data_IF_164395654253
#
_entry.id   IF_164395654253
#
_cell.length_a   1.000
_cell.length_b   1.000
_cell.length_c   1.000
_cell.angle_alpha   90.00
_cell.angle_beta   90.00
_cell.angle_gamma   90.00
#
_symmetry.space_group_name_H-M   'P 1'
#
loop_
_entity.id
_entity.type
_entity.pdbx_description
1 polymer ?
#
# COMPACT_ATOMS: atom_id res chain seq x y z
N UNK A 1 15.90 17.57 12.43
CA UNK A 1 16.50 18.39 10.81
C UNK A 1 16.09 17.94 9.30
N UNK A 2 15.51 16.52 9.34
CA UNK A 2 15.17 16.05 8.13
C UNK A 2 14.10 16.78 7.77
N UNK A 3 13.27 16.24 6.37
CA UNK A 3 12.37 16.77 5.53
C UNK A 3 11.17 16.17 5.69
N UNK A 4 9.55 15.99 5.48
CA UNK A 4 8.57 15.84 4.36
C UNK A 4 9.10 15.94 3.06
N UNK A 5 9.79 14.82 2.66
CA UNK A 5 10.27 15.10 1.81
C UNK A 5 9.47 14.72 0.02
N UNK A 6 8.44 13.93 0.28
CA UNK A 6 7.24 13.80 -0.27
C UNK A 6 5.69 14.07 0.46
N UNK A 7 4.86 15.31 -0.30
CA UNK A 7 3.86 15.01 0.15
C UNK A 7 2.64 15.16 -0.80
N UNK A 8 1.43 14.70 -1.08
CA UNK A 8 0.71 14.01 -1.59
C UNK A 8 -0.48 14.46 -1.52
N UNK A 9 -1.08 15.45 -1.67
CA UNK A 9 -2.56 15.89 -0.70
C UNK A 9 -3.72 14.86 -1.15
N UNK A 10 -4.55 14.46 0.05
CA UNK A 10 -5.42 13.48 -0.35
C UNK A 10 -4.95 11.88 0.05
N UNK A 11 -3.63 12.09 0.26
CA UNK A 11 -2.90 10.57 0.31
C UNK A 11 -2.31 10.22 1.88
N UNK A 12 -0.81 11.32 1.88
CA UNK A 12 0.14 10.87 2.74
C UNK A 12 0.95 12.16 2.96
N UNK A 13 1.41 11.97 3.84
CA UNK A 13 3.23 12.84 3.80
C UNK A 13 3.80 11.72 4.42
N UNK A 14 5.77 12.12 4.22
CA UNK A 14 6.24 11.27 4.16
C UNK A 14 7.60 11.78 4.44
N UNK A 15 8.38 11.18 5.08
CA UNK A 15 9.55 11.25 5.43
C UNK A 15 10.19 10.21 5.99
N UNK A 16 11.64 10.71 7.16
CA UNK A 16 12.44 9.80 7.09
C UNK A 16 13.74 9.58 6.76
N UNK A 17 14.25 9.98 5.51
CA UNK A 17 14.86 10.03 4.79
C UNK A 17 16.13 11.05 5.18
N UNK A 18 17.22 10.34 5.39
CA UNK A 18 18.40 10.98 6.20
C UNK A 18 19.17 11.91 5.49
N UNK A 19 19.15 11.59 3.95
CA UNK A 19 20.20 12.48 3.56
C UNK A 19 19.15 13.66 2.95
N UNK A 20 17.84 14.18 3.29
CA UNK A 20 17.19 15.09 3.47
C UNK A 20 17.60 16.35 4.18
N UNK A 21 18.38 15.63 5.08
CA UNK A 21 19.42 16.51 6.09
C UNK A 21 19.88 17.93 5.67
N UNK A 22 19.43 19.16 5.23
CA UNK A 22 20.11 19.96 4.48
C UNK A 22 20.32 19.68 3.25
N UNK A 23 19.51 19.35 2.91
CA UNK A 23 19.76 18.83 1.25
C UNK A 23 19.47 19.96 0.20
N UNK A 24 20.21 20.27 -0.68
CA UNK A 24 19.83 21.82 -1.48
C UNK A 24 18.52 21.30 -2.37
N UNK A 25 18.09 22.65 -2.68
CA UNK A 25 16.59 22.99 -3.20
C UNK A 25 16.74 22.30 -4.67
N UNK A 26 15.81 21.57 -4.91
CA UNK A 26 15.26 21.18 -6.29
C UNK A 26 16.11 19.30 -6.18
N UNK A 27 16.96 18.91 -5.49
CA UNK A 27 17.90 17.76 -5.12
C UNK A 27 16.59 16.69 -4.87
N UNK A 28 16.29 15.58 -5.76
CA UNK A 28 15.85 14.09 -5.64
C UNK A 28 15.91 13.75 -4.51
N UNK A 29 14.59 13.08 -3.52
CA UNK A 29 14.76 12.47 -1.93
C UNK A 29 14.38 11.49 -2.13
N UNK A 30 14.15 10.68 -1.13
CA UNK A 30 13.29 9.41 -1.02
C UNK A 30 13.87 8.01 -1.30
N UNK A 31 15.22 8.17 -1.26
CA UNK A 31 16.19 7.07 -1.25
C UNK A 31 17.37 6.79 -0.30
N UNK A 32 17.33 8.12 0.56
CA UNK A 32 18.22 7.64 1.85
C UNK A 32 17.32 6.31 2.19
N UNK A 33 18.43 5.87 3.29
CA UNK A 33 18.20 4.61 3.64
C UNK A 33 19.32 4.69 4.75
N UNK A 34 18.87 3.49 6.02
CA UNK A 34 20.11 4.01 7.46
C UNK A 34 20.79 3.09 7.35
N UNK A 35 20.90 1.45 6.12
CA UNK A 35 21.55 0.52 5.56
C UNK A 35 20.97 -1.20 6.05
N UNK A 36 19.37 -0.74 6.61
CA UNK A 36 18.81 -2.12 6.34
C UNK A 36 17.40 -1.82 6.66
N UNK A 37 16.60 -2.81 7.01
CA UNK A 37 14.96 -2.99 6.32
C UNK A 37 14.74 -3.70 7.79
N UNK A 38 13.30 -3.51 7.73
CA UNK A 38 12.49 -4.06 8.88
C UNK A 38 11.80 -5.11 8.39
N UNK A 39 11.54 -6.95 8.52
CA UNK A 39 10.72 -7.24 8.25
C UNK A 39 8.74 -6.69 8.21
N UNK A 40 8.30 -7.24 7.20
CA UNK A 40 7.17 -6.90 6.96
C UNK A 40 6.20 -7.11 8.06
N UNK A 41 5.01 -6.48 8.80
CA UNK A 41 4.59 -6.94 10.03
C UNK A 41 3.33 -6.41 9.50
N UNK A 42 2.11 -6.87 8.91
CA UNK A 42 0.98 -6.81 8.46
C UNK A 42 0.14 -7.55 9.07
N UNK A 43 -0.23 -6.39 10.29
CA UNK A 43 -1.58 -6.87 11.35
C UNK A 43 -2.93 -6.70 10.98
N UNK A 44 -2.97 -6.89 9.70
CA UNK A 44 -4.68 -6.66 8.85
C UNK A 44 -5.29 -8.00 9.38
N UNK A 45 -6.34 -7.41 8.54
CA UNK A 45 -7.16 -5.88 9.02
C UNK A 45 -7.32 -5.02 10.44
N UNK A 46 -6.77 -5.70 11.55
CA UNK A 46 -6.66 -4.70 12.74
C UNK A 46 -6.16 -3.63 12.83
N UNK A 47 -5.05 -3.23 12.02
CA UNK A 47 -4.42 -2.45 11.71
C UNK A 47 -4.80 -1.85 10.19
N UNK A 48 -4.93 -0.78 9.73
CA UNK A 48 -5.03 -0.65 8.31
C UNK A 48 -5.27 1.01 8.36
N UNK A 49 -5.02 1.85 7.16
CA UNK A 49 -4.82 2.91 6.68
C UNK A 49 -5.52 3.66 6.63
N UNK A 50 -6.97 3.90 7.51
CA UNK A 50 -7.29 5.09 7.85
C UNK A 50 -6.65 6.54 8.18
N UNK A 51 -7.29 7.77 7.89
CA UNK A 51 -6.50 8.92 8.31
C UNK A 51 -6.03 8.84 9.26
N UNK A 52 -4.80 9.61 9.19
CA UNK A 52 -3.81 9.60 10.71
C UNK A 52 -2.84 8.35 11.11
N UNK A 53 -3.27 7.11 10.07
CA UNK A 53 -2.09 6.05 10.48
C UNK A 53 -0.97 6.30 9.71
N UNK A 54 0.01 5.99 10.99
CA UNK A 54 1.53 5.92 10.88
C UNK A 54 2.05 4.49 10.38
N UNK A 55 2.59 4.55 9.35
CA UNK A 55 2.97 3.60 8.31
C UNK A 55 4.60 3.40 7.80
N UNK A 56 5.26 2.49 7.43
CA UNK A 56 6.42 2.19 7.50
C UNK A 56 6.30 2.32 5.65
N UNK A 57 7.29 3.54 4.76
CA UNK A 57 7.50 3.34 3.81
C UNK A 57 8.03 2.00 3.33
N UNK A 58 8.17 1.53 2.10
CA UNK A 58 9.09 0.35 1.66
C UNK A 58 9.06 0.45 -0.06
N UNK A 59 10.40 -0.27 -0.40
CA UNK A 59 10.78 -0.10 -2.11
C UNK A 59 9.64 -1.28 -2.61
N UNK A 60 9.31 -0.49 -3.95
CA UNK A 60 8.02 -1.64 -4.93
C UNK A 60 9.16 -3.21 -4.97
N UNK A 61 7.16 -3.83 -4.53
CA UNK A 61 7.38 -5.18 -5.21
C UNK A 61 8.42 -6.09 -5.93
N UNK A 62 8.68 -5.03 -7.55
CA UNK A 62 9.84 -5.49 -8.23
C UNK A 62 11.13 -5.89 -7.83
N UNK A 63 11.53 -5.33 -6.39
CA UNK A 63 12.80 -5.19 -5.73
C UNK A 63 13.06 -5.43 -4.45
N UNK A 64 11.89 -5.48 -4.53
CA UNK A 64 11.69 -5.72 -2.43
C UNK A 64 10.10 -6.57 -2.50
N UNK A 65 10.28 -7.80 -3.05
CA UNK A 65 9.09 -9.10 -2.82
C UNK A 65 8.83 -9.51 -1.53
N UNK A 66 10.02 -9.76 -0.41
CA UNK A 66 9.50 -9.63 1.11
C UNK A 66 8.44 -8.85 1.68
N UNK A 67 8.22 -7.47 1.26
CA UNK A 67 7.71 -5.94 1.14
C UNK A 67 7.92 -5.66 2.41
N UNK A 68 9.89 -5.95 2.81
CA UNK A 68 10.34 -5.29 3.78
C UNK A 68 10.32 -3.78 4.06
N UNK A 69 10.18 -3.25 5.16
CA UNK A 69 10.28 -1.79 5.45
C UNK A 69 11.22 -0.70 5.20
N UNK A 70 11.76 0.22 5.00
CA UNK A 70 13.14 0.91 5.29
C UNK A 70 12.68 0.87 7.29
N UNK A 71 14.19 1.12 7.67
CA UNK A 71 14.45 1.67 8.53
C UNK A 71 14.14 2.23 9.18
N UNK A 72 13.90 3.71 8.34
CA UNK A 72 13.67 4.77 9.03
C UNK A 72 12.23 5.74 8.09
N UNK A 73 12.29 5.62 7.03
CA UNK A 73 11.43 6.51 6.13
C UNK A 73 9.92 5.83 6.35
N UNK A 74 8.79 6.81 7.24
CA UNK A 74 7.61 6.58 7.03
C UNK A 74 6.56 7.30 6.70
N UNK A 75 5.30 7.42 6.79
CA UNK A 75 4.65 8.36 6.44
C UNK A 75 3.18 8.25 6.89
N UNK A 76 2.70 9.60 7.04
CA UNK A 76 1.41 9.64 8.12
C UNK A 76 0.13 9.56 7.09
N UNK A 77 -0.86 8.76 7.09
CA UNK A 77 -1.95 8.88 6.31
C UNK A 77 -3.04 10.04 6.32
N UNK A 78 -3.19 10.67 5.11
CA UNK A 78 -3.81 11.98 5.03
C UNK A 78 -5.47 11.18 4.39
N UNK A 79 -4.99 10.68 2.95
CA UNK A 79 -6.27 9.69 2.23
C UNK A 79 -7.48 10.76 1.95
N UNK A 80 -7.90 10.33 1.42
CA UNK A 80 -10.20 10.93 0.94
C UNK A 80 -10.57 10.18 2.20
N UNK A 81 -12.43 10.92 2.29
CA UNK A 81 -13.18 10.27 2.50
C UNK A 81 -14.02 9.34 1.24
N UNK A 82 -14.89 8.36 1.08
CA UNK A 82 -15.39 7.40 0.40
C UNK A 82 -16.02 7.64 0.21
N UNK A 83 -17.39 7.58 -0.49
CA UNK A 83 -18.80 7.71 -0.60
C UNK A 83 -18.79 6.17 -0.40
N UNK A 84 -20.33 5.47 -0.08
CA UNK A 84 -20.52 4.09 -0.16
C UNK A 84 -20.47 3.66 -1.18
N UNK A 85 -20.75 4.30 -2.61
CA UNK A 85 -21.01 3.69 -3.49
C UNK A 85 -19.16 3.44 -4.11
N UNK A 86 -18.56 4.05 -3.52
CA UNK A 86 -16.89 3.67 -4.03
C UNK A 86 -16.20 2.95 -3.07
N UNK A 87 -16.94 2.94 -1.99
CA UNK A 87 -16.54 1.54 -0.95
C UNK A 87 -17.36 0.06 -1.82
N UNK A 88 -17.92 0.07 -1.92
CA UNK A 88 -18.57 -1.15 -2.75
C UNK A 88 -17.86 -1.63 -4.22
N UNK A 89 -17.60 -0.27 -4.72
CA UNK A 89 -16.65 -0.28 -5.75
C UNK A 89 -15.21 -0.50 -5.67
N UNK A 90 -14.58 -0.54 -4.50
CA UNK A 90 -13.58 -0.99 -3.90
C UNK A 90 -13.44 -2.58 -3.75
N UNK A 91 -14.52 -2.67 -3.12
CA UNK A 91 -14.41 -4.44 -2.68
C UNK A 91 -14.68 -5.56 -4.18
N UNK A 92 -15.55 -4.65 -4.94
CA UNK A 92 -15.36 -5.44 -6.31
C UNK A 92 -14.13 -5.67 -7.08
N UNK A 93 -13.13 -4.51 -6.88
CA UNK A 93 -11.56 -4.55 -7.60
C UNK A 93 -10.99 -5.74 -6.18
N UNK A 94 -11.16 -5.72 -4.73
CA UNK A 94 -10.43 -6.25 -4.15
C UNK A 94 -10.69 -7.98 -4.38
N UNK A 95 -12.01 -8.22 -4.43
CA UNK A 95 -12.68 -9.29 -4.68
C UNK A 95 -11.79 -10.03 -6.34
N UNK A 96 -12.10 -8.90 -7.15
CA UNK A 96 -11.40 -9.51 -8.51
C UNK A 96 -9.77 -9.83 -8.72
N UNK A 97 -9.39 -8.77 -7.73
CA UNK A 97 -7.87 -9.15 -7.60
C UNK A 97 -7.37 -9.95 -6.35
N UNK A 98 -8.59 -11.11 -5.74
CA UNK A 98 -7.98 -11.95 -5.35
C UNK A 98 -8.94 -13.26 -5.92
N UNK A 99 -9.27 -13.06 -7.56
CA UNK A 99 -9.72 -14.01 -8.15
C UNK A 99 -8.61 -14.24 -9.20
N UNK A 100 -8.20 -13.13 -9.51
CA UNK A 100 -6.82 -13.15 -10.42
C UNK A 100 -5.74 -13.89 -9.67
N UNK A 101 -5.56 -13.65 -8.36
CA UNK A 101 -4.15 -13.77 -7.82
C UNK A 101 -4.30 -15.48 -7.43
N UNK A 102 -5.93 -15.73 -6.83
CA UNK A 102 -5.92 -17.26 -6.85
C UNK A 102 -5.52 -17.71 -8.25
N UNK A 103 -6.29 -17.97 -9.58
CA UNK A 103 -6.43 -18.53 -10.62
C UNK A 103 -5.18 -18.25 -10.70
N UNK A 104 -3.72 -17.37 -11.34
CA UNK A 104 -2.15 -17.25 -11.26
C UNK A 104 -1.35 -18.37 -10.35
N UNK A 105 -2.02 -18.40 -9.72
CA UNK A 105 -1.51 -18.99 -8.99
C UNK A 105 -1.42 -20.62 -9.00
N UNK A 106 -2.84 -21.04 -9.37
CA UNK A 106 -3.35 -22.19 -9.83
C UNK A 106 -2.12 -22.95 -11.32
N UNK A 107 -2.57 -21.62 -11.82
CA UNK A 107 -2.03 -22.20 -13.23
C UNK A 107 -0.22 -22.08 -12.95
N UNK A 108 -0.08 -21.35 -12.18
CA UNK A 108 1.79 -21.59 -12.04
C UNK A 108 1.77 -22.92 -11.84
N UNK A 109 1.09 -23.87 -11.47
CA UNK A 109 1.36 -25.12 -10.86
C UNK A 109 1.17 -26.11 -12.35
N UNK A 110 0.80 -26.04 -13.11
CA UNK A 110 0.15 -26.14 -14.72
C UNK A 110 1.25 -25.63 -15.73
N UNK A 111 2.18 -24.94 -15.50
CA UNK A 111 3.19 -24.07 -16.31
C UNK A 111 3.48 -25.21 -17.06
N UNK A 112 4.46 -26.16 -17.10
CA UNK A 112 4.60 -26.74 -18.05
C UNK A 112 3.82 -27.91 -18.70
N UNK A 113 2.69 -28.16 -18.45
CA UNK A 113 1.83 -28.71 -19.00
C UNK A 113 0.76 -27.86 -19.86
N UNK A 114 0.52 -26.17 -19.96
CA UNK A 114 -0.03 -25.56 -20.64
C UNK A 114 1.17 -25.14 -21.72
N UNK A 115 2.80 -25.02 -21.19
CA UNK A 115 3.61 -24.76 -22.02
C UNK A 115 3.56 -26.15 -23.39
N UNK A 116 3.31 -27.17 -23.18
CA UNK A 116 3.27 -28.27 -24.21
C UNK A 116 2.13 -28.45 -24.67
N UNK A 117 0.53 -28.28 -24.13
CA UNK A 117 -0.40 -27.93 -25.08
C UNK A 117 -0.32 -26.64 -26.25
N UNK A 118 0.26 -25.75 -25.64
CA UNK A 118 0.62 -24.40 -26.67
C UNK A 118 1.48 -25.23 -27.87
N UNK A 119 2.73 -25.91 -27.23
CA UNK A 119 3.48 -26.44 -28.17
C UNK A 119 2.68 -27.41 -29.01
N UNK A 120 2.19 -28.07 -28.92
CA UNK A 120 1.00 -29.23 -29.81
C UNK A 120 -0.32 -28.76 -30.38
N UNK A 121 -0.21 -27.51 -30.05
CA UNK A 121 -1.47 -26.34 -30.70
C UNK A 121 -2.79 -27.44 -30.08
N UNK A 122 -3.08 -27.85 -29.01
CA UNK A 122 -3.75 -28.27 -28.61
C UNK A 122 -4.71 -27.52 -27.49
N UNK A 123 -5.47 -27.13 -28.44
CA UNK A 123 -6.28 -25.61 -27.95
C UNK A 123 -7.64 -26.28 -26.99
N UNK A 124 -8.27 -27.51 -27.86
CA UNK A 124 -9.11 -27.94 -26.59
C UNK A 124 -8.36 -28.22 -25.14
N UNK A 125 -7.39 -28.60 -25.06
CA UNK A 125 -6.91 -29.19 -23.66
C UNK A 125 -6.69 -27.67 -22.92
N UNK A 126 -6.27 -26.74 -23.37
CA UNK A 126 -5.84 -25.71 -23.21
C UNK A 126 -7.32 -24.90 -22.65
N UNK A 127 -8.32 -24.65 -23.28
CA UNK A 127 -9.71 -24.75 -22.96
C UNK A 127 -10.26 -25.49 -21.70
N UNK A 128 -10.43 -26.50 -21.68
CA UNK A 128 -10.31 -27.34 -20.19
C UNK A 128 -9.90 -27.32 -19.07
N UNK A 129 -8.87 -26.94 -19.40
CA UNK A 129 -7.67 -26.63 -18.36
C UNK A 129 -8.23 -25.20 -17.78
N UNK A 130 -7.91 -24.20 -18.83
CA UNK A 130 -8.61 -22.93 -18.29
C UNK A 130 -10.31 -22.80 -17.82
N UNK A 131 -10.74 -24.34 -18.37
CA UNK A 131 -12.35 -24.48 -17.44
C UNK A 131 -12.16 -24.64 -15.99
N UNK A 132 -11.52 -25.68 -15.91
CA UNK A 132 -10.65 -26.36 -14.34
C UNK A 132 -10.40 -25.86 -13.77
N UNK A 133 -9.43 -24.45 -14.07
CA UNK A 133 -9.27 -23.63 -12.86
C UNK A 133 -9.73 -22.45 -12.38
N UNK A 134 -10.83 -22.24 -13.51
CA UNK A 134 -11.73 -21.10 -13.28
C UNK A 134 -12.22 -21.86 -11.80
N UNK A 135 -12.71 -23.31 -12.16
CA UNK A 135 -13.50 -23.52 -10.92
C UNK A 135 -12.80 -24.01 -9.82
N UNK A 136 -11.74 -24.72 -9.98
CA UNK A 136 -10.94 -24.14 -8.56
C UNK A 136 -10.57 -23.46 -7.51
N UNK A 137 -10.95 -22.02 -8.77
CA UNK A 137 -10.10 -20.44 -8.49
C UNK A 137 -11.70 -20.19 -7.51
N UNK A 138 -12.69 -20.95 -7.97
CA UNK A 138 -13.61 -20.28 -7.08
C UNK A 138 -14.30 -21.42 -5.82
N UNK A 139 -13.67 -22.80 -5.53
CA UNK A 139 -13.85 -23.32 -5.08
C UNK A 139 -12.76 -23.22 -3.81
N UNK A 140 -11.67 -22.58 -4.10
CA UNK A 140 -10.78 -22.05 -3.33
C UNK A 140 -11.00 -20.95 -2.55
N UNK A 141 -11.95 -19.52 -3.16
CA UNK A 141 -11.77 -18.65 -3.08
C UNK A 141 -13.63 -18.55 -1.92
N UNK A 142 -14.51 -20.02 -2.21
CA UNK A 142 -15.16 -20.46 -1.01
C UNK A 142 -15.10 -20.67 0.04
N UNK A 143 -14.08 -21.76 -0.03
CA UNK A 143 -13.14 -21.96 1.31
C UNK A 143 -12.39 -20.30 2.12
N UNK A 144 -11.90 -20.46 1.66
CA UNK A 144 -11.11 -19.10 2.25
C UNK A 144 -11.81 -17.68 3.00
N UNK A 145 -12.88 -17.61 1.84
CA UNK A 145 -14.15 -16.31 2.25
C UNK A 145 -13.45 -15.18 1.07
N UNK A 146 -14.51 -14.86 0.51
CA UNK A 146 -14.18 -13.39 -0.07
C UNK A 146 -13.51 -12.45 0.93
N UNK A 147 -12.47 -11.63 0.08
CA UNK A 147 -11.66 -10.41 0.14
C UNK A 147 -12.66 -8.84 0.52
N UNK A 148 -13.20 -8.89 1.88
CA UNK A 148 -14.17 -7.34 2.16
C UNK A 148 -13.75 -6.80 3.07
N UNK A 149 -13.90 -5.61 2.92
CA UNK A 149 -13.54 -4.56 4.30
C UNK A 149 -14.48 -5.01 5.50
N UNK A 150 -13.96 -4.99 6.48
CA UNK A 150 -14.61 -5.01 8.13
C UNK A 150 -15.38 -3.95 8.05
N UNK A 151 -16.50 -3.57 8.72
CA UNK A 151 -17.77 -2.70 9.33
C UNK A 151 -16.36 -1.69 9.90
N UNK A 152 -15.22 -1.51 10.60
CA UNK A 152 -15.00 -0.41 11.18
C UNK A 152 -13.71 0.13 9.97
N UNK A 153 -13.26 -0.60 9.22
CA UNK A 153 -12.63 -0.23 7.75
C UNK A 153 -13.52 0.98 6.82
N UNK A 154 -15.40 0.16 6.78
CA UNK A 154 -15.98 0.79 6.04
C UNK A 154 -16.53 2.33 6.82
N UNK A 155 -16.83 2.15 8.27
CA UNK A 155 -17.08 3.54 8.44
C UNK A 155 -15.91 4.32 8.93
N UNK A 156 -14.57 3.75 8.68
CA UNK A 156 -13.40 4.90 8.68
C UNK A 156 -13.03 5.47 7.74
N UNK A 157 -13.63 4.52 6.71
CA UNK A 157 -13.13 5.37 4.93
C UNK A 157 -14.44 6.60 4.79
N UNK A 158 -15.49 5.98 4.92
CA UNK A 158 -16.63 6.59 4.85
C UNK A 158 -16.66 8.37 5.50
N UNK A 159 -16.27 7.87 7.09
CA UNK A 159 -16.49 9.76 7.86
C UNK A 159 -14.99 10.48 7.98
N UNK A 160 -14.02 9.64 8.41
CA UNK A 160 -12.35 10.23 8.55
C UNK A 160 -11.27 10.06 7.05
N UNK A 161 -11.87 8.98 6.65
CA UNK A 161 -11.27 9.11 5.43
C UNK A 161 -10.04 7.67 5.70
N UNK A 162 -9.01 7.57 4.37
CA UNK A 162 -7.63 7.29 4.25
C UNK A 162 -7.33 6.68 3.10
N UNK A 163 -6.47 5.81 2.93
CA UNK A 163 -5.96 4.87 1.68
C UNK A 163 -5.84 3.48 1.75
N UNK A 164 -7.10 3.30 1.28
CA UNK A 164 -7.63 1.57 1.57
C UNK A 164 -6.90 0.56 0.58
N UNK A 165 -6.09 1.13 -0.55
CA UNK A 165 -5.49 0.81 -1.66
C UNK A 165 -4.16 0.02 -1.14
N UNK A 166 -3.54 0.47 0.34
CA UNK A 166 -2.52 0.51 0.90
C UNK A 166 -2.54 -0.95 1.92
N UNK A 167 -3.91 -1.25 2.41
CA UNK A 167 -4.00 -2.24 3.31
C UNK A 167 -3.65 -3.70 2.90
N UNK A 168 -2.91 -4.08 4.56
CA UNK A 168 -2.68 -5.61 4.11
C UNK A 168 -0.88 -5.50 3.14
N UNK A 169 -0.43 -4.41 2.54
CA UNK A 169 0.68 -3.97 1.58
C UNK A 169 1.68 -3.06 2.28
N UNK A 170 1.93 -2.35 3.94
CA UNK A 170 2.55 -1.86 4.38
C UNK A 170 2.09 -1.63 5.69
N UNK A 171 3.40 -1.68 6.35
CA UNK A 171 3.14 -1.95 8.00
C UNK A 171 2.74 -0.63 9.04
N UNK A 172 1.55 -0.68 9.31
CA UNK A 172 1.20 0.51 10.08
C UNK A 172 1.25 -0.13 11.21
N UNK A 173 2.24 0.84 12.36
CA UNK A 173 2.81 0.81 13.34
C UNK A 173 2.24 2.07 14.41
N UNK A 174 1.16 2.52 13.61
CA UNK A 174 0.83 3.89 14.99
C UNK A 174 0.00 4.70 14.48
N UNK A 175 -0.43 5.58 15.16
CA UNK A 175 -1.40 6.40 14.65
C UNK A 175 -1.59 7.65 15.34
N UNK A 176 -1.59 8.91 14.84
CA UNK A 176 -1.40 10.43 14.92
C UNK A 176 -2.89 10.50 16.19
N UNK A 177 -2.12 10.39 17.49
CA UNK A 177 -3.62 11.22 18.20
C UNK A 177 -4.16 12.58 18.76
N UNK A 178 -2.86 13.12 18.30
CA UNK A 178 -3.13 14.74 18.42
C UNK A 178 -3.07 15.59 16.95
N UNK A 179 -3.03 16.72 17.06
CA UNK A 179 -2.11 17.48 15.91
C UNK A 179 -2.26 17.33 14.09
N UNK A 180 -3.87 16.56 13.96
CA UNK A 180 -3.92 16.14 12.73
C UNK A 180 -4.25 17.56 11.99
N UNK A 181 -3.96 18.64 12.14
CA UNK A 181 -4.64 19.96 11.35
C UNK A 181 -2.78 20.47 10.77
N UNK A 182 -2.02 19.92 11.73
CA UNK A 182 -0.87 20.58 11.24
C UNK A 182 -0.34 19.37 10.15
N UNK A 183 -0.76 18.08 10.28
CA UNK A 183 -0.40 16.92 8.95
C UNK A 183 -1.35 17.41 8.09
N UNK A 184 -2.72 18.29 8.13
CA UNK A 184 -3.50 19.08 7.22
C UNK A 184 -2.75 20.20 6.40
N UNK A 185 -2.32 20.67 7.11
CA UNK A 185 -1.30 22.14 6.35
C UNK A 185 -0.44 21.58 5.84
N UNK A 186 0.42 20.97 6.10
CA UNK A 186 1.60 20.11 5.37
C UNK A 186 1.26 19.12 4.28
N UNK A 187 -0.29 19.07 4.14
CA UNK A 187 -0.50 18.05 2.79
C UNK A 187 -1.02 19.22 1.84
N UNK A 188 -1.29 20.25 1.96
CA UNK A 188 -1.78 21.17 1.03
C UNK A 188 -0.29 22.25 0.70
N UNK A 189 0.58 21.86 1.09
CA UNK A 189 1.91 22.63 0.66
C UNK A 189 1.90 22.69 -0.72
N UNK A 190 2.72 23.62 -1.55
CA UNK A 190 2.55 23.49 -2.90
C UNK A 190 4.07 22.60 -3.01
N UNK A 191 4.05 21.35 -3.94
CA UNK A 191 4.79 20.57 -4.21
C UNK A 191 5.59 20.85 -5.86
N UNK A 192 6.74 20.04 -5.95
CA UNK A 192 7.47 20.16 -7.30
C UNK A 192 7.48 18.65 -7.61
N UNK A 193 8.84 18.62 -8.32
CA UNK A 193 9.42 17.14 -9.06
C UNK A 193 9.11 16.50 -7.91
N UNK A 194 8.40 15.19 -8.07
CA UNK A 194 8.35 13.97 -7.08
C UNK A 194 8.07 14.12 -5.71
N UNK A 195 6.92 15.09 -5.88
CA UNK A 195 5.54 15.26 -4.82
C UNK A 195 6.68 16.14 -3.85
N UNK A 196 7.83 16.88 -4.06
CA UNK A 196 8.65 17.21 -3.06
C UNK A 196 8.16 18.69 -2.94
N UNK A 197 8.00 18.81 -1.72
CA UNK A 197 7.64 20.83 -1.25
C UNK A 197 8.62 21.27 -2.09
N UNK A 198 7.87 22.92 -2.68
CA UNK A 198 9.15 23.86 -3.30
C UNK A 198 9.43 24.36 -1.89
N UNK A 199 9.05 24.35 -0.99
CA UNK A 199 9.29 25.43 0.47
C UNK A 199 9.72 24.15 1.54
N UNK A 200 10.75 23.92 1.61
CA UNK A 200 11.04 22.75 2.99
C UNK A 200 10.05 22.59 3.62
N UNK A 201 9.76 21.25 4.34
CA UNK A 201 8.84 21.36 5.80
C UNK A 201 9.94 20.48 6.73
N UNK A 202 10.07 21.30 7.66
CA UNK A 202 11.67 20.57 8.27
C UNK A 202 10.76 19.58 9.60
N UNK A 203 11.57 18.64 9.79
CA UNK A 203 11.24 18.25 11.19
C UNK A 203 12.34 18.78 12.11
N UNK A 204 11.89 19.27 12.98
CA UNK A 204 12.50 20.27 13.80
C UNK A 204 13.24 19.55 15.28
N UNK A 205 12.30 18.36 15.67
CA UNK A 205 12.05 17.79 16.99
C UNK A 205 11.97 16.60 16.96
N UNK A 206 12.29 15.31 17.52
CA UNK A 206 11.54 13.86 18.08
C UNK A 206 11.50 13.80 18.92
N UNK A 207 10.27 13.37 19.75
CA UNK A 207 11.16 13.02 21.30
C UNK A 207 10.10 11.82 22.09
N UNK A 208 10.77 10.53 22.23
CA UNK A 208 9.86 9.70 22.59
C UNK A 208 9.51 10.03 23.71
N UNK A 209 8.29 9.83 24.32
CA UNK A 209 7.65 9.97 25.73
C UNK A 209 7.41 8.29 26.18
N UNK A 210 8.20 8.27 27.43
CA UNK A 210 7.69 7.08 28.32
C UNK A 210 6.35 7.46 28.78
#
# INVERSE_FOLDING_TARGET
GTLFHRVINEFMIQGGDGTSKNAPAGKMLGTGDPGYTIPAEFVYPKYFHKRGALAAARQGDQVNPDKASSGSQFYIVTGKVFNPGQIDQLERQMQMQQEQSVFQSLAANHREEIMNMRRNRDMQGLQALQDTLIAQTYEQIKKEGKRTLTQAQREAYTTVGGTPHLDGEYTVFGEVVDGMEVVDKIQQVETGSADRPKTDVKILKMKVVK
#
